data_IF_869159399422
#
_entry.id   IF_869159399422
#
_cell.length_a   1.000
_cell.length_b   1.000
_cell.length_c   1.000
_cell.angle_alpha   90.00
_cell.angle_beta   90.00
_cell.angle_gamma   90.00
#
_symmetry.space_group_name_H-M   'P 1'
#
loop_
_entity.id
_entity.type
_entity.pdbx_description
1 polymer ?
#
# COMPACT_ATOMS: atom_id res chain seq x y z
N UNK A 1 0.36 -26.44 -3.91
CA UNK A 1 1.37 -25.60 -4.06
C UNK A 1 0.39 -24.24 -3.82
N UNK A 2 1.01 -23.25 -2.99
CA UNK A 2 0.31 -21.90 -2.37
C UNK A 2 0.85 -21.06 -3.48
N UNK A 3 -0.08 -20.58 -4.50
CA UNK A 3 0.19 -19.64 -5.79
C UNK A 3 0.78 -18.22 -5.25
N UNK A 4 1.65 -18.24 -5.83
CA UNK A 4 2.24 -16.76 -5.15
C UNK A 4 1.73 -15.72 -5.44
N UNK A 5 0.52 -15.64 -6.14
CA UNK A 5 -0.20 -14.59 -6.10
C UNK A 5 -1.13 -14.22 -4.60
N UNK A 6 -1.23 -15.48 -3.69
CA UNK A 6 -1.34 -15.16 -2.30
C UNK A 6 -0.41 -14.43 -1.22
N UNK A 7 1.01 -14.40 -1.42
CA UNK A 7 1.84 -13.63 -1.21
C UNK A 7 2.06 -12.26 -1.15
N UNK A 8 1.79 -12.30 -2.52
CA UNK A 8 1.97 -10.39 -3.01
C UNK A 8 1.06 -9.99 -2.63
N UNK A 9 -0.51 -10.60 -2.39
CA UNK A 9 -1.56 -9.90 -1.59
C UNK A 9 -1.12 -9.16 -0.15
N UNK A 10 -0.37 -10.21 0.56
CA UNK A 10 -0.10 -9.95 1.89
C UNK A 10 0.48 -8.89 2.49
N UNK A 11 1.53 -8.79 0.90
CA UNK A 11 2.91 -7.48 1.29
C UNK A 11 2.11 -6.33 1.02
N UNK A 12 1.27 -6.37 0.22
CA UNK A 12 0.55 -4.63 -0.06
C UNK A 12 0.02 -3.84 1.53
N UNK A 13 -0.68 -4.53 2.24
CA UNK A 13 -0.86 -4.13 3.17
C UNK A 13 0.44 -3.72 4.37
N UNK A 14 1.61 -4.18 4.42
CA UNK A 14 2.47 -4.42 5.17
C UNK A 14 3.15 -3.22 4.17
N UNK A 15 3.69 -3.14 3.10
CA UNK A 15 4.03 -1.53 2.23
C UNK A 15 2.98 -0.31 2.59
N UNK A 16 1.56 -0.46 2.60
CA UNK A 16 0.96 0.39 3.18
C UNK A 16 1.27 1.04 4.42
N UNK A 17 1.19 0.39 5.69
CA UNK A 17 1.34 0.57 6.69
C UNK A 17 3.16 1.15 6.61
N UNK A 18 3.65 0.61 6.22
CA UNK A 18 4.86 0.76 6.36
C UNK A 18 5.41 2.30 5.89
N UNK A 19 4.49 2.64 4.14
CA UNK A 19 4.26 4.08 4.09
C UNK A 19 3.93 5.06 5.31
N UNK A 20 2.52 4.93 5.74
CA UNK A 20 1.96 5.53 7.14
C UNK A 20 2.89 5.94 8.43
N UNK A 21 3.60 4.81 8.69
CA UNK A 21 4.42 4.61 9.70
C UNK A 21 5.97 5.17 9.23
N UNK A 22 6.41 5.97 8.03
CA UNK A 22 7.78 5.76 7.34
C UNK A 22 7.54 7.61 7.28
N UNK A 23 6.52 8.53 7.31
CA UNK A 23 6.03 9.68 7.27
C UNK A 23 6.67 9.70 5.66
N UNK A 24 5.68 8.81 4.73
CA UNK A 24 5.58 9.15 3.36
C UNK A 24 6.52 8.82 2.73
N UNK A 25 7.63 7.39 2.64
CA UNK A 25 8.61 7.16 2.19
C UNK A 25 8.26 7.13 0.08
N UNK A 26 8.74 7.59 -0.84
CA UNK A 26 8.91 7.39 -2.12
C UNK A 26 8.09 5.32 -2.23
N UNK A 27 6.93 5.67 -3.23
CA UNK A 27 6.12 4.42 -3.32
C UNK A 27 7.39 3.64 -3.65
N UNK A 28 8.06 3.76 -4.96
CA UNK A 28 9.02 3.33 -5.45
C UNK A 28 10.14 2.26 -4.80
N UNK A 29 10.46 3.17 -3.62
CA UNK A 29 11.54 2.41 -2.83
C UNK A 29 10.67 1.23 -1.95
N UNK A 30 9.48 1.62 -1.03
CA UNK A 30 8.62 0.44 -0.70
C UNK A 30 8.48 -1.05 -1.70
N UNK A 31 7.88 -0.36 -2.88
CA UNK A 31 7.60 -1.45 -4.22
C UNK A 31 8.97 -2.05 -4.19
N UNK A 32 10.15 -1.63 -3.74
CA UNK A 32 11.60 -2.53 -3.97
C UNK A 32 11.78 -3.20 -2.70
N UNK A 33 11.90 -2.92 -1.41
CA UNK A 33 12.00 -3.43 -0.41
C UNK A 33 10.68 -4.44 -0.14
N UNK A 34 9.88 -4.48 -0.79
CA UNK A 34 8.97 -5.40 -0.05
C UNK A 34 8.39 -6.34 -1.52
N UNK A 35 8.87 -5.97 -2.49
CA UNK A 35 9.06 -7.20 -3.56
C UNK A 35 7.74 -7.51 -4.63
N UNK A 36 7.06 -5.83 -4.26
CA UNK A 36 6.05 -5.77 -5.31
C UNK A 36 6.12 -5.12 -6.57
N UNK A 37 5.17 -5.49 -7.18
CA UNK A 37 5.44 -4.73 -8.68
C UNK A 37 5.08 -2.93 -8.11
N UNK A 38 5.63 -2.37 -8.75
CA UNK A 38 5.22 -0.50 -8.83
C UNK A 38 3.83 -0.36 -9.03
N UNK A 39 3.41 -0.49 -10.06
CA UNK A 39 2.17 -0.76 -10.86
C UNK A 39 1.04 -1.32 -9.49
N UNK A 40 1.16 -2.23 -8.75
CA UNK A 40 0.46 -2.66 -8.23
C UNK A 40 -0.37 -1.70 -6.97
N UNK A 41 1.22 -1.68 -6.12
CA UNK A 41 1.35 -1.10 -4.90
C UNK A 41 1.16 0.64 -5.20
N UNK A 42 0.83 0.89 -5.94
CA UNK A 42 0.45 2.25 -6.78
C UNK A 42 -0.91 2.58 -6.86
N UNK A 43 -1.43 1.63 -7.44
CA UNK A 43 -3.11 1.21 -7.97
C UNK A 43 -3.60 0.74 -5.95
N UNK A 44 -3.19 -0.07 -5.53
CA UNK A 44 -3.81 -0.24 -4.13
C UNK A 44 -3.19 1.10 -3.00
N UNK A 45 -2.36 1.83 -3.30
CA UNK A 45 -1.94 3.25 -2.72
C UNK A 45 -3.24 4.65 -3.43
N UNK A 46 -3.44 4.63 -4.45
CA UNK A 46 -4.52 4.97 -4.85
C UNK A 46 -5.94 4.93 -4.49
N UNK A 47 -6.01 4.13 -4.60
CA UNK A 47 -7.33 3.49 -4.22
C UNK A 47 -7.89 3.20 -2.70
N UNK A 48 -6.18 3.15 -1.62
CA UNK A 48 -6.45 3.11 -0.07
C UNK A 48 -6.77 4.59 -0.15
N UNK A 49 -5.83 5.55 -0.91
CA UNK A 49 -5.87 6.73 -0.26
C UNK A 49 -7.11 7.92 -0.91
N UNK A 50 -7.83 7.65 -2.06
CA UNK A 50 -8.81 7.94 -2.42
C UNK A 50 -9.98 7.48 -1.27
N UNK A 51 -10.23 6.34 -1.09
CA UNK A 51 -10.46 5.79 -0.08
C UNK A 51 -10.81 7.06 1.36
N UNK A 52 -9.52 6.91 1.88
CA UNK A 52 -9.44 7.84 3.17
C UNK A 52 -9.96 9.30 3.20
N UNK A 53 -9.47 10.42 1.89
CA UNK A 53 -10.14 11.50 1.55
C UNK A 53 -11.44 11.31 1.07
N UNK A 54 -12.12 10.50 1.33
CA UNK A 54 -13.90 10.26 0.60
C UNK A 54 -14.60 10.65 1.85
N UNK A 55 -13.97 9.40 2.86
CA UNK A 55 -14.31 9.68 4.35
C UNK A 55 -14.46 11.27 4.55
N UNK A 56 -16.12 11.64 5.02
CA UNK A 56 -15.94 12.99 5.69
C UNK A 56 -14.78 12.59 7.27
N UNK A 57 -14.10 14.00 7.23
CA UNK A 57 -13.12 13.79 8.69
C UNK A 57 -14.65 13.85 9.86
N UNK A 58 -15.14 12.54 10.21
CA UNK A 58 -16.28 12.87 11.79
C UNK A 58 -14.92 13.50 12.20
N UNK A 59 -15.54 15.12 12.63
CA UNK A 59 -15.04 15.62 13.79
C UNK A 59 -15.52 14.80 15.07
N UNK A 60 -14.66 14.49 16.06
CA UNK A 60 -14.47 13.93 17.47
C UNK A 60 -13.94 14.61 18.31
#
# INVERSE_FOLDING_TARGET
MPKDSDKIKSRIPDALRAYHERNNPKIAALAREFDIPYQRLWNAFIVTYNFIKRLPRSEA
#
